data_IF_825013581254
#
_entry.id   IF_825013581254
#
_cell.length_a   1.000
_cell.length_b   1.000
_cell.length_c   1.000
_cell.angle_alpha   90.00
_cell.angle_beta   90.00
_cell.angle_gamma   90.00
#
_symmetry.space_group_name_H-M   'P 1'
#
loop_
_entity.id
_entity.type
_entity.pdbx_description
1 polymer ?
#
# COMPACT_ATOMS: atom_id res chain seq x y z
N UNK A 1 40.14 -22.09 -20.61
CA UNK A 1 39.31 -21.13 -21.22
C UNK A 1 39.06 -19.81 -20.46
N UNK A 2 39.21 -18.40 -20.61
CA UNK A 2 38.92 -17.12 -20.14
C UNK A 2 37.18 -17.36 -20.42
N UNK A 3 36.35 -17.74 -20.07
CA UNK A 3 34.43 -17.40 -20.20
C UNK A 3 34.90 -16.12 -20.17
N UNK A 4 34.55 -15.58 -21.32
CA UNK A 4 34.04 -14.17 -22.00
C UNK A 4 33.12 -13.76 -20.74
N UNK A 5 33.32 -12.81 -19.87
CA UNK A 5 32.01 -12.26 -19.00
C UNK A 5 31.56 -11.42 -19.82
N UNK A 6 29.83 -12.27 -19.93
CA UNK A 6 28.56 -11.57 -20.86
C UNK A 6 27.95 -10.46 -20.48
N UNK A 7 28.00 -9.58 -20.97
CA UNK A 7 27.64 -7.52 -21.36
C UNK A 7 26.02 -8.13 -20.71
N UNK A 8 25.53 -7.07 -20.22
CA UNK A 8 24.22 -7.28 -19.11
C UNK A 8 23.37 -7.27 -21.06
N UNK A 9 24.02 -6.41 -21.89
CA UNK A 9 22.57 -6.63 -22.78
C UNK A 9 22.88 -8.02 -23.82
N UNK A 10 23.72 -8.62 -23.44
CA UNK A 10 23.76 -9.97 -24.13
C UNK A 10 23.06 -11.06 -23.49
N UNK A 11 23.09 -10.83 -22.14
CA UNK A 11 22.59 -11.61 -20.70
C UNK A 11 21.14 -11.36 -21.17
N UNK A 12 20.28 -10.26 -21.37
CA UNK A 12 18.81 -9.59 -21.66
C UNK A 12 18.15 -10.17 -23.42
N UNK A 13 19.34 -9.95 -24.00
CA UNK A 13 18.80 -10.89 -25.20
C UNK A 13 18.90 -12.37 -25.24
N UNK A 14 19.76 -13.19 -24.33
CA UNK A 14 19.81 -14.70 -23.98
C UNK A 14 18.22 -14.96 -23.40
N UNK A 15 18.18 -14.34 -22.14
CA UNK A 15 16.73 -14.23 -21.57
C UNK A 15 15.33 -14.24 -22.41
N UNK A 16 15.39 -13.00 -23.40
CA UNK A 16 14.13 -12.91 -24.09
C UNK A 16 13.95 -14.00 -25.12
N UNK A 17 14.83 -14.68 -25.54
CA UNK A 17 15.17 -15.86 -26.80
C UNK A 17 14.68 -17.27 -25.96
N UNK A 18 15.04 -17.11 -24.38
CA UNK A 18 14.96 -18.41 -23.98
C UNK A 18 13.07 -17.89 -23.71
N UNK A 19 12.51 -16.77 -23.41
CA UNK A 19 11.23 -17.16 -23.28
C UNK A 19 10.21 -17.50 -23.86
N UNK A 20 10.68 -17.12 -25.49
CA UNK A 20 10.10 -17.56 -26.95
C UNK A 20 9.51 -15.96 -26.93
N UNK A 21 8.97 -16.25 -28.28
CA UNK A 21 8.45 -15.10 -28.86
C UNK A 21 7.37 -14.27 -28.50
N UNK A 22 5.76 -15.24 -27.73
CA UNK A 22 4.74 -14.48 -27.39
C UNK A 22 4.79 -14.06 -26.16
N UNK A 23 5.65 -14.21 -25.13
CA UNK A 23 6.47 -13.52 -23.70
C UNK A 23 7.25 -12.63 -23.90
N UNK A 24 8.12 -12.56 -25.17
CA UNK A 24 8.83 -11.48 -25.57
C UNK A 24 8.81 -10.57 -26.14
N UNK A 25 7.25 -10.58 -26.97
CA UNK A 25 6.04 -9.38 -27.02
C UNK A 25 5.89 -8.49 -26.85
N UNK A 26 5.31 -9.20 -25.50
CA UNK A 26 4.57 -8.54 -24.50
C UNK A 26 5.58 -7.77 -23.61
N UNK A 27 6.97 -7.87 -23.39
CA UNK A 27 8.07 -7.54 -22.80
C UNK A 27 8.75 -6.21 -23.46
N UNK A 28 8.68 -6.34 -25.03
CA UNK A 28 8.33 -4.81 -25.82
C UNK A 28 7.45 -4.18 -26.16
N UNK A 29 6.46 -4.15 -25.52
CA UNK A 29 5.70 -3.11 -25.36
C UNK A 29 5.69 -2.28 -24.25
N UNK A 30 6.52 -2.86 -23.27
CA UNK A 30 7.24 -1.33 -21.90
C UNK A 30 8.37 -1.14 -22.36
N UNK A 31 9.74 -1.06 -23.71
CA UNK A 31 10.77 -0.72 -24.23
C UNK A 31 10.37 0.17 -24.84
N UNK A 32 11.65 1.21 -25.17
CA UNK A 32 12.06 2.71 -25.74
C UNK A 32 12.29 1.97 -26.71
N UNK A 33 11.92 2.75 -28.39
CA UNK A 33 12.79 2.53 -29.46
C UNK A 33 14.53 2.55 -29.32
N UNK A 34 14.81 3.12 -29.06
CA UNK A 34 16.16 3.23 -28.67
C UNK A 34 16.61 1.55 -27.92
N UNK A 35 16.04 0.97 -26.94
CA UNK A 35 16.02 0.11 -26.27
C UNK A 35 15.65 -1.43 -27.05
N UNK A 36 14.53 -1.37 -27.35
CA UNK A 36 14.41 -2.29 -28.49
C UNK A 36 15.37 -2.57 -29.62
N UNK A 37 15.90 -1.15 -30.22
CA UNK A 37 16.79 -1.63 -31.40
C UNK A 37 17.92 -2.04 -30.91
N UNK A 38 18.44 -2.16 -29.91
CA UNK A 38 19.52 -2.80 -28.98
C UNK A 38 19.67 -3.92 -28.46
N UNK A 39 18.63 -4.42 -28.09
CA UNK A 39 17.85 -5.60 -27.73
C UNK A 39 17.46 -6.84 -29.04
N UNK A 40 16.87 -5.74 -30.44
CA UNK A 40 17.02 -6.77 -31.32
C UNK A 40 18.02 -6.84 -31.99
N UNK A 41 18.86 -6.57 -31.59
CA UNK A 41 20.14 -6.25 -32.29
C UNK A 41 21.55 -7.17 -31.80
N UNK A 42 21.16 -7.36 -30.46
CA UNK A 42 22.30 -8.15 -29.25
C UNK A 42 21.11 -9.94 -29.65
N UNK A 43 20.35 -9.65 -29.86
CA UNK A 43 19.61 -11.00 -30.44
C UNK A 43 20.07 -11.57 -31.80
N UNK A 44 20.42 -10.60 -33.11
CA UNK A 44 20.52 -11.05 -34.04
C UNK A 44 22.11 -11.57 -34.36
N UNK A 45 22.40 -10.97 -33.11
CA UNK A 45 24.07 -11.15 -33.36
C UNK A 45 24.79 -12.23 -32.02
N UNK A 46 23.36 -13.08 -31.67
CA UNK A 46 23.39 -14.32 -30.69
C UNK A 46 23.67 -15.72 -31.58
N UNK A 47 25.07 -16.20 -31.42
CA UNK A 47 25.50 -17.22 -31.56
C UNK A 47 24.72 -18.80 -30.99
N UNK A 48 25.17 -19.75 -31.23
CA UNK A 48 24.63 -21.01 -30.21
C UNK A 48 25.15 -20.65 -28.87
N UNK A 49 24.06 -20.49 -28.25
CA UNK A 49 23.63 -20.46 -26.25
C UNK A 49 23.53 -21.78 -26.30
N UNK A 50 25.13 -22.00 -25.20
CA UNK A 50 24.51 -23.71 -24.61
C UNK A 50 23.47 -23.83 -23.61
N UNK A 51 22.89 -24.93 -23.50
CA UNK A 51 21.66 -25.15 -22.08
C UNK A 51 22.19 -24.34 -21.19
N UNK A 52 23.94 -24.81 -20.55
CA UNK A 52 24.61 -24.69 -19.76
C UNK A 52 23.93 -22.96 -19.42
N UNK A 53 24.46 -22.37 -20.08
CA UNK A 53 24.53 -20.81 -20.26
C UNK A 53 22.84 -20.04 -20.51
N UNK A 54 21.93 -20.70 -20.75
CA UNK A 54 20.83 -20.64 -21.26
C UNK A 54 20.32 -20.50 -19.40
N UNK A 55 20.58 -21.83 -18.78
CA UNK A 55 19.95 -22.39 -17.40
C UNK A 55 21.13 -20.83 -16.27
N UNK A 56 22.10 -20.65 -16.60
CA UNK A 56 23.03 -19.70 -15.67
C UNK A 56 22.44 -18.52 -15.78
N UNK A 57 21.80 -17.92 -16.89
CA UNK A 57 21.34 -16.45 -17.16
C UNK A 57 19.87 -16.57 -16.26
N UNK A 58 19.31 -17.93 -16.84
CA UNK A 58 17.69 -17.79 -16.21
C UNK A 58 18.09 -18.37 -14.09
N UNK A 59 18.93 -18.44 -13.92
CA UNK A 59 18.97 -19.08 -12.33
C UNK A 59 19.45 -16.93 -12.08
N UNK A 60 20.36 -16.45 -12.78
CA UNK A 60 20.67 -15.34 -12.47
C UNK A 60 19.59 -14.37 -12.35
N UNK A 61 19.00 -14.55 -13.41
CA UNK A 61 17.48 -13.44 -13.38
C UNK A 61 16.77 -13.81 -12.10
N UNK A 62 16.55 -15.04 -11.85
CA UNK A 62 15.40 -15.70 -10.94
C UNK A 62 15.81 -14.81 -9.84
N UNK A 63 17.45 -15.36 -9.12
CA UNK A 63 18.35 -14.84 -8.46
C UNK A 63 17.92 -13.46 -8.12
N UNK A 64 17.83 -12.19 -9.32
CA UNK A 64 17.62 -11.24 -9.08
C UNK A 64 16.60 -10.65 -8.88
N UNK A 65 15.25 -11.31 -9.37
CA UNK A 65 13.91 -11.63 -8.92
C UNK A 65 13.76 -11.61 -7.87
N UNK A 66 14.13 -12.43 -7.12
CA UNK A 66 13.92 -13.26 -5.73
C UNK A 66 14.77 -11.81 -4.90
N UNK A 67 16.08 -11.08 -5.70
CA UNK A 67 16.58 -9.99 -4.58
C UNK A 67 15.82 -8.81 -4.44
N UNK A 68 14.92 -8.38 -5.82
CA UNK A 68 14.35 -6.99 -6.07
C UNK A 68 13.14 -7.54 -4.96
N UNK A 69 12.62 -9.04 -4.92
CA UNK A 69 11.36 -9.07 -3.94
C UNK A 69 11.90 -9.04 -2.35
N UNK A 70 12.83 -9.39 -2.36
CA UNK A 70 13.39 -9.51 -1.07
C UNK A 70 13.53 -8.13 -0.33
N UNK A 71 13.69 -7.32 -1.66
CA UNK A 71 13.71 -5.12 -0.72
C UNK A 71 12.40 -5.41 -0.73
N UNK A 72 11.38 -5.79 -1.42
CA UNK A 72 10.09 -5.31 -1.47
C UNK A 72 8.85 -6.37 -0.93
N UNK A 73 9.09 -7.39 -0.36
CA UNK A 73 8.12 -8.18 0.53
C UNK A 73 9.19 -9.46 0.90
N UNK A 74 9.80 -9.11 1.99
CA UNK A 74 9.99 -9.92 2.79
C UNK A 74 9.15 -10.50 3.88
N UNK A 75 8.86 -12.03 3.24
CA UNK A 75 7.24 -12.36 3.78
C UNK A 75 7.26 -13.62 4.53
N UNK A 76 5.97 -14.30 5.02
CA UNK A 76 5.38 -15.65 5.32
C UNK A 76 5.48 -16.44 4.69
N UNK A 77 4.90 -15.98 3.16
CA UNK A 77 5.10 -16.67 2.06
C UNK A 77 5.92 -17.28 1.29
N UNK A 78 7.63 -16.54 1.70
CA UNK A 78 8.61 -17.01 0.92
C UNK A 78 8.64 -18.65 1.85
N UNK A 79 9.19 -17.70 3.64
CA UNK A 79 8.88 -19.11 4.06
C UNK A 79 8.42 -20.39 4.42
N UNK A 80 7.14 -19.93 3.18
CA UNK A 80 5.97 -21.22 3.55
C UNK A 80 6.57 -21.97 2.44
N UNK A 81 7.10 -21.68 1.02
CA UNK A 81 7.37 -22.19 0.06
C UNK A 81 8.99 -23.22 0.30
N UNK A 82 9.56 -22.44 1.55
CA UNK A 82 10.71 -22.88 1.98
C UNK A 82 10.83 -24.09 2.88
N UNK A 83 9.14 -24.23 3.50
CA UNK A 83 8.79 -25.30 4.29
C UNK A 83 8.70 -26.34 3.85
N UNK A 84 7.20 -26.11 3.08
CA UNK A 84 6.45 -26.59 2.09
C UNK A 84 7.59 -27.84 1.25
N UNK A 85 8.37 -27.53 0.82
CA UNK A 85 9.14 -27.96 0.15
C UNK A 85 10.52 -28.63 1.16
N UNK A 86 10.58 -28.37 2.07
CA UNK A 86 11.31 -29.14 2.97
C UNK A 86 10.79 -30.24 4.02
N UNK A 87 9.52 -30.34 4.62
CA UNK A 87 9.27 -30.77 5.63
C UNK A 87 7.61 -31.11 5.11
N UNK A 88 7.33 -31.07 3.62
CA UNK A 88 5.42 -31.30 3.42
C UNK A 88 5.18 -30.27 3.70
N UNK A 89 3.46 -30.30 3.16
CA UNK A 89 2.76 -29.14 2.93
C UNK A 89 1.65 -28.95 4.47
N UNK A 90 1.94 -30.33 4.97
CA UNK A 90 1.26 -30.34 6.54
C UNK A 90 1.81 -30.02 7.33
N UNK A 91 3.05 -30.18 7.92
CA UNK A 91 4.09 -29.84 8.80
C UNK A 91 4.77 -28.13 8.71
N UNK A 92 4.44 -27.88 7.12
CA UNK A 92 5.21 -26.40 6.54
C UNK A 92 3.60 -25.24 7.61
N UNK A 93 2.40 -25.80 7.13
CA UNK A 93 1.09 -24.75 7.77
C UNK A 93 1.27 -25.12 8.90
N UNK A 94 1.43 -25.88 10.09
CA UNK A 94 1.55 -25.94 11.08
C UNK A 94 2.83 -24.65 11.89
N UNK A 95 4.03 -25.14 11.22
CA UNK A 95 4.73 -24.23 11.31
C UNK A 95 4.52 -22.27 11.17
N UNK A 96 4.12 -22.34 10.59
CA UNK A 96 3.87 -21.07 9.48
C UNK A 96 2.48 -20.55 10.28
N UNK A 97 1.33 -21.19 10.64
CA UNK A 97 0.57 -20.93 11.57
C UNK A 97 1.08 -20.36 12.89
N UNK A 98 1.80 -21.32 13.76
CA UNK A 98 2.36 -21.15 14.89
C UNK A 98 3.68 -20.10 14.62
N UNK A 99 4.14 -19.35 14.01
CA UNK A 99 5.49 -18.61 13.35
C UNK A 99 4.03 -16.83 12.90
N UNK A 100 3.01 -17.17 12.18
CA UNK A 100 2.33 -16.06 12.34
C UNK A 100 1.41 -15.76 13.68
N UNK A 101 0.96 -16.35 14.12
CA UNK A 101 0.19 -16.76 15.83
C UNK A 101 1.86 -15.77 16.54
N UNK A 102 3.14 -15.70 16.47
CA UNK A 102 3.57 -15.10 16.76
C UNK A 102 4.40 -13.56 16.32
N UNK A 103 4.21 -13.06 14.94
CA UNK A 103 4.74 -12.45 13.98
C UNK A 103 3.19 -11.36 13.79
N UNK A 104 2.43 -11.26 14.69
CA UNK A 104 1.06 -10.10 15.10
C UNK A 104 1.09 -9.90 13.86
N UNK A 105 0.65 -10.05 12.39
CA UNK A 105 -0.51 -9.56 11.95
C UNK A 105 -2.06 -10.56 12.13
N UNK A 106 -2.31 -10.20 12.80
CA UNK A 106 -3.87 -10.38 13.27
C UNK A 106 -4.50 -10.07 12.33
N UNK A 107 -5.24 -10.93 11.90
CA UNK A 107 -6.67 -10.89 10.99
C UNK A 107 -7.59 -9.65 11.77
N UNK A 108 -8.04 -9.04 10.64
CA UNK A 108 -9.10 -7.14 11.19
C UNK A 108 -7.91 -6.53 12.03
N UNK A 109 -6.52 -6.34 11.82
CA UNK A 109 -5.77 -5.39 12.70
C UNK A 109 -6.30 -4.05 12.05
N UNK A 110 -6.69 -3.43 10.91
CA UNK A 110 -7.14 -2.40 10.75
C UNK A 110 -8.01 -2.01 11.36
N UNK A 111 -9.54 -2.98 11.88
CA UNK A 111 -10.77 -2.87 12.50
C UNK A 111 -10.57 -2.20 13.70
N UNK A 112 -9.14 -3.36 14.29
CA UNK A 112 -9.07 -2.93 15.89
C UNK A 112 -8.76 -1.27 16.11
N UNK A 113 -7.73 -0.41 15.16
CA UNK A 113 -7.40 0.74 14.92
C UNK A 113 -8.58 1.70 14.23
N UNK A 114 -9.28 1.48 13.76
CA UNK A 114 -10.65 2.46 13.04
C UNK A 114 -11.40 2.62 14.16
N UNK A 115 -11.62 4.14 13.54
CA UNK A 115 -12.76 4.57 14.44
C UNK A 115 -14.24 3.99 14.67
N UNK A 116 -14.80 3.90 15.54
CA UNK A 116 -15.79 2.98 16.18
C UNK A 116 -17.31 2.98 15.31
N UNK A 117 -17.38 4.63 15.49
CA UNK A 117 -17.98 5.32 14.50
C UNK A 117 -18.34 4.71 12.53
N UNK A 118 -17.09 5.01 12.13
CA UNK A 118 -16.92 4.18 10.81
C UNK A 118 -17.08 2.96 10.76
N UNK A 119 -16.68 2.57 11.61
CA UNK A 119 -16.86 1.10 11.69
C UNK A 119 -18.38 0.04 11.89
N UNK A 120 -19.43 1.24 12.51
CA UNK A 120 -20.64 0.88 12.31
C UNK A 120 -21.20 1.01 11.45
N UNK A 121 -20.85 2.40 10.23
CA UNK A 121 -21.45 2.74 9.47
C UNK A 121 -21.37 1.91 8.43
N UNK A 122 -20.09 1.31 8.13
CA UNK A 122 -19.49 -0.11 7.16
C UNK A 122 -20.75 -0.98 8.22
N UNK A 123 -20.47 -1.76 9.09
CA UNK A 123 -21.17 -2.89 9.88
C UNK A 123 -22.98 -2.81 9.92
N UNK A 124 -23.40 -1.70 9.93
CA UNK A 124 -24.86 -2.05 9.64
C UNK A 124 -25.48 -2.78 8.56
N UNK A 125 -24.91 -2.86 7.22
CA UNK A 125 -25.58 -3.40 6.09
C UNK A 125 -24.88 -4.20 5.73
N UNK A 126 -24.12 -4.83 6.59
CA UNK A 126 -23.47 -6.27 6.49
C UNK A 126 -24.16 -7.50 6.76
N UNK A 127 -23.99 -8.72 6.36
CA UNK A 127 -24.75 -9.96 6.99
C UNK A 127 -24.24 -10.29 8.35
N UNK A 128 -25.33 -11.03 9.32
CA UNK A 128 -25.17 -11.67 10.49
C UNK A 128 -23.58 -12.01 10.86
N UNK A 129 -23.08 -13.23 9.70
CA UNK A 129 -21.94 -14.07 9.63
C UNK A 129 -20.97 -13.51 9.45
N UNK A 130 -20.70 -12.26 8.74
CA UNK A 130 -19.92 -11.47 8.79
C UNK A 130 -19.54 -10.40 9.78
N UNK A 131 -20.31 -10.24 10.54
CA UNK A 131 -20.56 -9.26 11.74
C UNK A 131 -20.05 -10.01 12.63
N UNK A 132 -20.52 -11.38 12.99
CA UNK A 132 -20.07 -12.18 14.18
C UNK A 132 -18.53 -12.67 13.91
N UNK A 133 -18.27 -12.83 12.47
CA UNK A 133 -16.97 -13.25 12.21
C UNK A 133 -15.81 -11.78 12.75
N UNK A 134 -16.33 -10.68 12.62
CA UNK A 134 -15.18 -9.77 12.68
C UNK A 134 -15.51 -9.75 14.36
N UNK A 135 -17.08 -9.43 15.16
CA UNK A 135 -16.63 -9.57 16.60
C UNK A 135 -15.53 -10.42 17.48
N UNK A 136 -15.73 -11.47 16.66
CA UNK A 136 -14.55 -12.51 17.23
C UNK A 136 -12.74 -12.04 17.53
N UNK A 137 -12.75 -10.85 16.51
CA UNK A 137 -11.43 -10.91 16.37
C UNK A 137 -11.17 -8.85 17.06
N UNK A 138 -12.51 -8.31 17.69
CA UNK A 138 -12.26 -7.36 18.35
C UNK A 138 -12.15 -7.62 19.48
N UNK A 139 -11.68 -6.54 20.69
CA UNK A 139 -11.51 -6.08 21.91
C UNK A 139 -12.78 -6.30 22.30
N UNK A 140 -13.38 -6.89 23.00
CA UNK A 140 -14.52 -6.78 24.46
C UNK A 140 -14.97 -5.30 23.90
N UNK A 141 -14.50 -4.68 24.21
CA UNK A 141 -15.82 -3.04 24.13
C UNK A 141 -16.32 -2.77 23.15
N UNK A 142 -15.15 -2.71 21.94
CA UNK A 142 -15.46 -2.53 20.25
C UNK A 142 -16.41 -3.50 20.14
N UNK A 143 -16.84 -4.83 20.66
CA UNK A 143 -17.66 -5.55 20.01
C UNK A 143 -18.69 -5.59 21.04
N UNK A 144 -18.98 -4.73 22.26
CA UNK A 144 -20.01 -4.81 22.72
C UNK A 144 -20.81 -3.31 22.44
N UNK A 145 -20.28 -2.04 22.21
CA UNK A 145 -20.32 -0.97 21.55
C UNK A 145 -20.77 -1.17 19.80
N UNK A 146 -20.30 -1.91 19.35
CA UNK A 146 -20.91 -2.72 17.98
C UNK A 146 -22.55 -3.19 18.31
N UNK A 147 -22.37 -3.94 19.15
CA UNK A 147 -23.28 -4.70 19.34
C UNK A 147 -24.92 -4.18 19.57
N UNK A 148 -24.49 -3.12 20.68
CA UNK A 148 -25.50 -2.40 21.32
C UNK A 148 -26.30 -1.47 20.16
N UNK A 149 -25.64 -0.88 19.35
CA UNK A 149 -25.96 -0.02 18.15
C UNK A 149 -27.34 -1.10 17.35
N UNK A 150 -26.76 -2.25 17.06
CA UNK A 150 -27.63 -2.78 16.25
C UNK A 150 -28.92 -3.02 16.74
N UNK A 151 -29.90 -3.48 15.45
CA UNK A 151 -31.15 -3.79 15.51
C UNK A 151 -31.23 -5.20 16.41
N UNK A 152 -32.57 -5.27 17.38
CA UNK A 152 -32.36 -6.32 18.62
C UNK A 152 -32.41 -7.26 17.84
N UNK A 153 -33.18 -7.62 16.63
CA UNK A 153 -33.16 -8.71 16.18
C UNK A 153 -31.68 -9.24 15.61
N UNK A 154 -31.02 -8.91 15.11
CA UNK A 154 -29.83 -8.52 14.65
C UNK A 154 -28.96 -9.10 15.76
N UNK A 155 -29.33 -8.24 16.80
CA UNK A 155 -27.99 -8.58 17.61
C UNK A 155 -27.92 -9.82 18.49
N UNK A 156 -29.08 -10.76 18.62
CA UNK A 156 -29.63 -12.17 19.15
C UNK A 156 -28.66 -13.20 18.09
N UNK A 157 -29.19 -12.52 16.62
CA UNK A 157 -28.83 -13.16 16.15
C UNK A 157 -27.30 -13.30 15.98
N UNK A 158 -26.45 -12.56 15.44
CA UNK A 158 -24.86 -12.15 15.79
C UNK A 158 -24.60 -12.79 17.04
N UNK A 159 -25.26 -13.04 18.50
CA UNK A 159 -24.69 -13.35 19.28
C UNK A 159 -25.03 -15.09 19.45
N UNK A 160 -25.68 -15.55 18.87
CA UNK A 160 -25.83 -16.85 18.50
C UNK A 160 -24.60 -17.40 17.80
N UNK A 161 -24.13 -16.47 16.38
CA UNK A 161 -23.37 -17.09 15.74
C UNK A 161 -22.39 -17.14 16.42
N UNK A 162 -21.77 -16.42 16.95
CA UNK A 162 -20.40 -15.51 17.81
C UNK A 162 -20.19 -17.19 19.07
N UNK A 163 -21.43 -17.72 19.67
CA UNK A 163 -21.29 -18.46 20.47
C UNK A 163 -21.51 -19.90 20.03
N UNK A 164 -21.97 -19.98 18.73
CA UNK A 164 -21.96 -21.69 18.05
C UNK A 164 -20.55 -21.11 16.88
N UNK A 165 -19.73 -20.55 16.56
CA UNK A 165 -18.97 -20.22 15.47
C UNK A 165 -17.87 -21.10 16.08
N UNK A 166 -17.59 -22.22 15.04
CA UNK A 166 -16.38 -23.56 15.07
C UNK A 166 -15.28 -22.57 14.35
N UNK A 167 -14.28 -23.56 13.78
CA UNK A 167 -13.37 -22.91 13.22
C UNK A 167 -13.55 -22.93 11.88
N UNK A 168 -13.27 -21.07 11.88
CA UNK A 168 -13.18 -20.88 9.94
C UNK A 168 -12.28 -20.86 9.46
N UNK A 169 -12.23 -21.37 8.07
CA UNK A 169 -10.99 -21.72 7.03
C UNK A 169 -9.74 -19.96 7.32
N UNK A 170 -8.62 -20.12 7.51
CA UNK A 170 -8.14 -19.09 7.25
C UNK A 170 -8.26 -17.98 5.85
N UNK A 171 -8.09 -19.26 4.84
CA UNK A 171 -8.43 -18.62 3.56
C UNK A 171 -9.96 -17.55 3.21
N UNK A 172 -10.58 -18.29 4.20
CA UNK A 172 -11.59 -17.55 3.99
C UNK A 172 -12.11 -15.95 5.22
N UNK A 173 -10.98 -16.38 6.10
CA UNK A 173 -10.86 -15.27 6.80
C UNK A 173 -10.32 -14.23 5.78
N UNK A 174 -9.09 -14.41 5.56
CA UNK A 174 -8.34 -13.75 4.68
C UNK A 174 -9.17 -12.85 3.09
N UNK A 175 -10.03 -13.59 3.02
CA UNK A 175 -10.76 -13.06 1.49
C UNK A 175 -11.66 -11.98 2.27
N UNK A 176 -12.56 -12.52 3.67
CA UNK A 176 -13.36 -11.43 4.25
C UNK A 176 -12.54 -10.22 4.28
N UNK A 177 -11.22 -10.04 5.33
CA UNK A 177 -10.49 -9.40 5.23
C UNK A 177 -10.37 -8.20 4.10
N UNK A 178 -9.68 -9.19 2.98
CA UNK A 178 -9.50 -8.22 2.10
C UNK A 178 -10.26 -7.20 1.43
N UNK A 179 -11.66 -7.90 1.17
CA UNK A 179 -13.14 -7.07 1.14
C UNK A 179 -13.34 -6.23 1.68
N UNK A 180 -13.18 -5.97 3.28
CA UNK A 180 -13.43 -5.17 4.17
C UNK A 180 -12.58 -3.93 3.82
N UNK A 181 -11.07 -4.55 3.72
CA UNK A 181 -10.11 -3.29 3.50
C UNK A 181 -10.08 -2.60 2.87
N UNK A 182 -10.36 -3.19 1.77
CA UNK A 182 -11.35 -2.34 0.08
C UNK A 182 -12.40 -1.93 0.51
N UNK A 183 -13.51 -2.05 1.02
CA UNK A 183 -14.45 -1.37 1.01
C UNK A 183 -14.19 -0.15 2.09
N UNK A 184 -13.54 0.09 2.87
CA UNK A 184 -12.97 0.79 4.44
C UNK A 184 -12.22 1.84 3.87
N UNK A 185 -10.99 1.26 2.39
CA UNK A 185 -10.75 2.33 1.87
C UNK A 185 -11.16 3.29 0.80
N UNK A 186 -12.42 2.91 0.21
CA UNK A 186 -12.89 3.41 -0.78
C UNK A 186 -14.24 4.24 0.01
N UNK A 187 -14.24 4.37 1.15
CA UNK A 187 -15.04 5.24 2.37
C UNK A 187 -14.10 6.72 2.93
N UNK A 188 -12.84 5.98 3.23
CA UNK A 188 -11.81 7.37 3.25
C UNK A 188 -11.65 8.39 2.38
N UNK A 189 -11.94 7.88 0.94
CA UNK A 189 -11.73 8.80 0.16
C UNK A 189 -12.62 9.66 -0.26
N UNK A 190 -13.88 9.44 0.47
CA UNK A 190 -14.94 10.75 0.32
C UNK A 190 -14.11 12.08 1.72
N UNK A 191 -13.60 11.97 2.49
CA UNK A 191 -12.75 12.52 3.50
C UNK A 191 -11.29 12.69 3.05
N UNK A 192 -10.84 12.66 2.40
CA UNK A 192 -9.20 12.68 1.60
C UNK A 192 -9.36 13.92 0.64
N UNK A 193 -10.73 14.73 0.57
CA UNK A 193 -10.61 16.39 -0.01
C UNK A 193 -10.17 16.63 1.43
N UNK A 194 -8.70 16.81 2.09
CA UNK A 194 -8.35 18.24 2.59
C UNK A 194 -6.79 17.92 3.43
N UNK A 195 -6.01 16.92 2.31
CA UNK A 195 -4.33 17.10 2.79
C UNK A 195 -3.60 17.70 1.96
N UNK A 196 -3.57 18.96 2.46
CA UNK A 196 -3.17 20.23 1.22
C UNK A 196 -4.35 21.16 1.00
N UNK A 197 -3.79 22.73 0.80
CA UNK A 197 -4.72 23.66 0.94
C UNK A 197 -4.05 25.13 1.17
N UNK A 198 -4.87 26.03 0.93
CA UNK A 198 -4.72 27.26 1.28
C UNK A 198 -4.00 27.37 3.34
N UNK A 199 -4.51 26.43 4.02
CA UNK A 199 -4.48 26.74 5.04
C UNK A 199 -3.08 26.29 5.76
N UNK A 200 -2.81 24.93 5.02
CA UNK A 200 -1.78 24.32 5.37
C UNK A 200 -0.45 25.03 4.52
N UNK A 201 -0.65 25.80 3.87
CA UNK A 201 0.55 26.71 3.23
C UNK A 201 0.50 27.93 4.23
N UNK A 202 -0.40 28.59 4.82
CA UNK A 202 -0.53 30.15 5.44
C UNK A 202 0.20 29.22 7.13
N UNK A 203 -0.05 27.80 7.76
CA UNK A 203 0.40 27.08 8.76
C UNK A 203 1.99 27.51 8.63
N UNK A 204 2.18 26.72 7.62
CA UNK A 204 3.84 26.82 7.42
C UNK A 204 4.25 27.95 7.36
N UNK A 205 3.70 29.27 6.44
CA UNK A 205 4.12 30.72 6.24
C UNK A 205 4.19 31.03 7.77
N UNK A 206 3.57 31.14 8.09
CA UNK A 206 3.87 31.92 10.28
C UNK A 206 4.52 31.33 10.94
N UNK A 207 5.64 29.73 10.37
CA UNK A 207 6.48 29.44 11.18
C UNK A 207 7.73 30.02 10.80
N UNK A 208 7.71 30.56 9.30
CA UNK A 208 9.16 30.45 8.28
C UNK A 208 9.68 31.76 9.15
N UNK A 209 10.93 32.14 8.64
CA UNK A 209 11.53 33.71 8.53
C UNK A 209 10.85 34.76 7.79
N UNK A 210 11.16 36.19 7.94
CA UNK A 210 10.11 36.79 7.04
C UNK A 210 10.75 36.83 5.45
N UNK A 211 12.00 36.72 5.80
CA UNK A 211 13.00 36.64 4.18
C UNK A 211 12.07 35.80 3.25
N UNK A 212 12.23 34.54 3.87
CA UNK A 212 11.56 33.06 3.23
C UNK A 212 10.23 33.58 3.32
N UNK A 213 9.35 33.95 4.21
CA UNK A 213 7.87 33.84 3.75
C UNK A 213 7.47 34.97 2.04
N UNK A 214 8.58 36.45 2.55
CA UNK A 214 8.13 37.22 1.49
C UNK A 214 8.51 36.41 0.20
N UNK A 215 9.52 36.02 0.07
CA UNK A 215 9.93 35.52 -1.25
C UNK A 215 9.46 34.50 -1.74
N UNK A 216 8.37 33.66 -0.89
CA UNK A 216 7.36 32.57 -1.46
C UNK A 216 5.97 33.68 -2.15
N UNK A 217 5.79 34.30 -1.08
CA UNK A 217 4.31 35.30 -1.70
C UNK A 217 4.68 36.08 -2.83
N UNK A 218 5.96 36.87 -3.00
CA UNK A 218 6.31 37.39 -3.95
C UNK A 218 6.48 36.40 -5.63
N UNK A 219 6.95 34.98 -5.29
CA UNK A 219 6.88 34.17 -6.56
C UNK A 219 5.68 33.76 -6.74
N UNK A 220 4.64 33.41 -5.62
CA UNK A 220 3.22 33.02 -5.94
C UNK A 220 2.14 34.13 -6.26
N UNK A 221 2.30 35.11 -6.58
CA UNK A 221 2.13 36.14 -6.87
C UNK A 221 2.22 36.07 -8.94
N UNK A 222 3.76 36.35 -8.88
CA UNK A 222 4.08 36.02 -10.48
C UNK A 222 2.68 34.90 -11.08
N UNK A 223 2.94 34.03 -10.00
CA UNK A 223 2.27 32.94 -11.23
C UNK A 223 0.69 32.40 -11.19
N UNK A 224 0.49 33.13 -9.76
CA UNK A 224 -0.80 32.94 -9.56
C UNK A 224 -1.66 34.32 -8.15
N UNK A 225 -2.22 35.07 -9.08
CA UNK A 225 -2.43 36.26 -7.82
C UNK A 225 -3.25 36.14 -7.13
N UNK A 226 -4.34 35.51 -7.53
CA UNK A 226 -5.31 35.00 -6.43
C UNK A 226 -4.98 34.20 -5.50
N UNK A 227 -4.20 33.51 -5.65
CA UNK A 227 -3.89 32.36 -4.28
C UNK A 227 -3.06 33.09 -3.42
N UNK A 228 -1.51 33.91 -4.07
CA UNK A 228 -1.03 34.57 -3.35
C UNK A 228 -2.00 35.86 -2.24
N UNK A 229 -2.83 36.18 -2.95
CA UNK A 229 -4.03 37.44 -1.96
C UNK A 229 -4.98 36.43 -0.76
N UNK A 230 -5.19 35.11 -1.68
CA UNK A 230 -6.49 34.11 -0.90
C UNK A 230 -5.59 33.88 0.67
N UNK A 231 -3.69 33.13 1.01
CA UNK A 231 -3.08 32.83 1.80
C UNK A 231 -2.74 34.14 2.65
N UNK A 232 -2.57 35.49 1.66
CA UNK A 232 -2.22 36.63 2.41
C UNK A 232 -3.31 37.10 4.02
N UNK A 233 -4.60 37.13 3.02
CA UNK A 233 -5.96 37.42 3.80
C UNK A 233 -5.83 36.38 5.05
N UNK A 234 -5.66 35.21 5.20
CA UNK A 234 -5.63 33.91 6.33
C UNK A 234 -4.26 33.90 6.81
N UNK A 235 -3.15 35.02 6.62
CA UNK A 235 -2.10 34.78 7.73
C UNK A 235 -2.69 36.27 8.33
N UNK A 236 -3.00 37.31 7.99
CA UNK A 236 -3.63 38.40 8.25
C UNK A 236 -4.57 37.27 9.98
N UNK A 237 -3.95 37.30 11.24
CA UNK A 237 -5.23 37.16 12.10
C UNK A 237 -5.20 37.70 13.33
N UNK A 238 -6.68 37.85 13.63
CA UNK A 238 -7.02 39.02 14.45
C UNK A 238 -6.31 39.39 15.50
N UNK A 239 -5.31 38.41 16.20
CA UNK A 239 -4.66 38.50 17.37
C UNK A 239 -2.81 39.76 16.77
N UNK A 240 -3.08 40.36 15.42
CA UNK A 240 -2.20 40.76 15.34
C UNK A 240 -2.84 42.48 15.45
N UNK A 241 -4.21 42.51 15.50
CA UNK A 241 -4.92 43.83 16.09
C UNK A 241 -3.91 44.50 17.02
N UNK A 242 -3.90 43.68 18.57
CA UNK A 242 -3.02 43.74 19.88
C UNK A 242 -1.69 44.47 19.45
N UNK A 243 -0.84 44.84 18.37
CA UNK A 243 -0.07 45.24 18.29
C UNK A 243 0.30 46.26 17.44
N UNK A 244 -0.68 46.62 17.07
CA UNK A 244 -0.88 48.08 16.15
C UNK A 244 -1.10 48.90 17.21
N UNK A 245 0.03 50.24 16.75
CA UNK A 245 0.15 51.13 17.25
C UNK A 245 -0.97 52.06 17.25
N UNK A 246 -1.61 53.03 18.33
CA UNK A 246 -2.99 54.05 18.04
C UNK A 246 -2.62 54.84 16.76
N UNK A 247 -2.13 54.55 16.25
CA UNK A 247 -1.36 56.05 14.73
C UNK A 247 -2.28 54.61 13.67
N UNK A 248 -2.10 53.56 13.56
CA UNK A 248 -2.10 53.20 13.07
C UNK A 248 -3.71 52.54 12.55
N UNK A 249 -4.25 52.09 13.78
CA UNK A 249 -5.66 51.92 13.74
C UNK A 249 -6.72 53.31 13.43
N UNK A 250 -5.85 54.75 13.24
CA UNK A 250 -6.55 56.01 12.82
C UNK A 250 -6.78 56.41 11.44
N UNK A 251 -6.43 55.50 10.41
CA UNK A 251 -6.22 55.73 8.81
C UNK A 251 -7.62 54.41 8.48
#
# INVERSE_FOLDING_TARGET
MTRTKLTGKQKAAILIVSLGPEIAANIYRFLREEDIEQLTLEIANLSKVSNEEKNEILEEFYQMLIAQNFITEGGIDYAKEILEKALGTQKALEIINRLTSSLQVRPFDFIRKADPSQLMNFLQNENSQTIALIMTYLNPEQSASLLSSLPPEKQVDIARRVATMDRTSPEVIMEVEKVLERQMASVVTEDYANVGGIQAVVNILNNVDRGTEKNIIEALEVDNPDLAEEIRRRMFVFEDILTLDNRSVQR
#
